data_IF_491612086552
#
_entry.id   IF_491612086552
#
_cell.length_a   1.000
_cell.length_b   1.000
_cell.length_c   1.000
_cell.angle_alpha   90.00
_cell.angle_beta   90.00
_cell.angle_gamma   90.00
#
_symmetry.space_group_name_H-M   'P 1'
#
loop_
_entity.id
_entity.type
_entity.pdbx_description
1 polymer ?
#
# COMPACT_ATOMS: atom_id res chain seq x y z
N UNK A 1 -2.69 11.37 -4.71
CA UNK A 1 -2.17 10.02 -4.77
C UNK A 1 -0.75 10.08 -3.55
N UNK A 2 -0.44 9.20 -2.89
CA UNK A 2 0.56 8.96 -1.99
C UNK A 2 1.42 7.72 -1.87
N UNK A 3 2.32 7.73 -2.22
CA UNK A 3 3.87 6.75 -2.56
C UNK A 3 4.78 6.47 -1.10
N UNK A 4 4.93 5.78 -0.79
CA UNK A 4 5.64 5.10 0.27
C UNK A 4 6.46 4.61 0.43
N UNK A 5 7.82 4.88 -0.19
CA UNK A 5 9.00 3.96 -0.69
C UNK A 5 9.77 3.55 0.06
N UNK A 6 9.93 2.46 0.43
CA UNK A 6 10.91 1.85 1.26
C UNK A 6 12.36 1.39 0.80
N UNK A 7 13.55 1.80 1.83
CA UNK A 7 14.80 1.43 1.51
C UNK A 7 14.81 -0.06 1.00
N UNK A 8 15.95 -0.85 -0.18
CA UNK A 8 15.75 -1.74 -0.90
C UNK A 8 15.55 -2.66 0.52
N UNK A 9 16.72 -2.58 1.54
CA UNK A 9 16.32 -3.74 2.38
C UNK A 9 14.61 -3.98 3.16
N UNK A 10 14.17 -3.09 3.45
CA UNK A 10 12.70 -2.96 4.24
C UNK A 10 11.79 -3.86 3.40
N UNK A 11 11.42 -4.45 3.78
CA UNK A 11 10.17 -5.43 3.13
C UNK A 11 8.77 -4.96 3.48
N UNK A 12 8.19 -4.56 2.80
CA UNK A 12 6.99 -4.86 3.39
C UNK A 12 6.28 -5.77 4.11
N UNK A 13 6.31 -5.53 5.48
CA UNK A 13 5.51 -5.92 6.83
C UNK A 13 4.23 -5.76 7.33
N UNK A 14 3.82 -6.04 8.02
CA UNK A 14 2.96 -5.37 8.94
C UNK A 14 3.15 -4.16 9.26
N UNK A 15 4.10 -4.07 10.06
CA UNK A 15 4.27 -2.44 9.96
C UNK A 15 3.88 -1.85 9.07
N UNK A 16 4.98 -1.32 8.06
CA UNK A 16 4.76 -0.75 6.17
C UNK A 16 2.98 -0.58 6.70
N UNK A 17 2.65 -1.75 6.56
CA UNK A 17 0.84 -2.04 6.18
C UNK A 17 0.31 -1.07 7.30
N UNK A 18 0.51 -0.89 8.49
CA UNK A 18 0.34 -0.48 9.28
C UNK A 18 0.35 1.44 9.05
N UNK A 19 1.33 1.82 8.53
CA UNK A 19 1.69 2.82 8.20
C UNK A 19 0.88 3.40 6.94
N UNK A 20 1.05 2.64 6.07
CA UNK A 20 -0.05 3.24 5.02
C UNK A 20 -1.47 3.29 5.12
N UNK A 21 -1.82 2.19 5.76
CA UNK A 21 -3.44 2.53 5.96
C UNK A 21 -3.47 3.69 7.19
N UNK A 22 -2.87 3.85 7.89
CA UNK A 22 -2.92 5.32 8.66
C UNK A 22 -3.24 6.55 7.99
N UNK A 23 -1.91 6.40 7.00
CA UNK A 23 -2.01 7.35 6.12
C UNK A 23 -3.55 7.82 5.15
N UNK A 24 -3.91 6.09 4.92
CA UNK A 24 -5.11 6.21 4.40
C UNK A 24 -6.51 6.86 4.86
N UNK A 25 -6.08 6.62 6.19
CA UNK A 25 -7.57 6.74 7.45
C UNK A 25 -6.94 8.68 7.55
N UNK A 26 -6.14 8.91 7.68
CA UNK A 26 -6.15 10.24 8.01
C UNK A 26 -6.45 11.31 6.80
N UNK A 27 -6.16 10.76 5.76
CA UNK A 27 -6.30 11.76 4.64
C UNK A 27 -7.38 11.74 3.54
N UNK A 28 -8.30 10.15 3.87
CA UNK A 28 -9.75 10.14 3.32
C UNK A 28 -11.01 10.75 4.03
N UNK A 29 -10.21 11.10 5.62
CA UNK A 29 -11.55 11.94 6.47
C UNK A 29 -11.31 13.50 6.28
N UNK A 30 -10.38 14.21 5.42
CA UNK A 30 -10.00 15.36 5.90
C UNK A 30 -10.51 15.93 5.01
N UNK A 31 -11.63 17.10 5.68
CA UNK A 31 -12.47 18.32 5.20
C UNK A 31 -12.10 18.69 3.92
N UNK A 32 -10.74 19.29 4.04
CA UNK A 32 -10.08 19.58 2.71
C UNK A 32 -10.41 19.12 1.20
N UNK A 33 -10.72 17.79 1.35
CA UNK A 33 -10.55 17.15 0.10
C UNK A 33 -12.50 17.19 0.23
N UNK A 34 -13.04 17.17 -1.23
CA UNK A 34 -14.93 16.68 -1.25
C UNK A 34 -14.46 15.86 -1.84
N UNK A 35 -14.74 14.40 -0.61
CA UNK A 35 -15.08 12.85 -0.58
C UNK A 35 -15.98 12.26 -1.58
N UNK A 36 -16.73 13.17 -2.26
CA UNK A 36 -17.30 12.41 -3.63
C UNK A 36 -16.77 12.61 -4.81
N UNK A 37 -15.81 13.86 -4.90
CA UNK A 37 -15.06 14.16 -6.07
C UNK A 37 -13.51 13.26 -6.07
N UNK A 38 -12.96 12.73 -5.14
CA UNK A 38 -11.35 12.81 -4.75
C UNK A 38 -11.44 11.17 -4.65
N UNK A 39 -10.58 10.44 -5.21
CA UNK A 39 -10.03 9.16 -5.01
C UNK A 39 -8.22 9.47 -4.72
N UNK A 40 -8.39 8.80 -3.77
CA UNK A 40 -6.98 8.56 -3.08
C UNK A 40 -6.25 7.28 -3.64
N UNK A 41 -5.41 7.09 -3.73
CA UNK A 41 -4.18 5.63 -4.38
C UNK A 41 -3.19 5.83 -3.14
N UNK A 42 -2.90 4.84 -2.43
CA UNK A 42 -2.09 4.49 -1.73
C UNK A 42 -0.98 3.40 -2.36
N UNK A 43 0.53 3.88 -2.26
CA UNK A 43 0.87 2.68 -3.01
C UNK A 43 2.33 2.70 -1.83
N UNK A 44 2.30 1.34 -1.22
CA UNK A 44 3.75 1.14 -0.89
C UNK A 44 4.48 0.44 -1.64
N UNK A 45 5.91 0.77 -1.57
CA UNK A 45 6.91 0.30 -2.67
C UNK A 45 8.09 -0.40 -2.02
N UNK A 46 8.73 -1.74 -2.37
CA UNK A 46 9.53 -2.22 -1.81
C UNK A 46 10.40 -3.35 -3.11
N UNK A 47 11.28 -3.72 -2.26
CA UNK A 47 11.85 -4.99 -3.15
C UNK A 47 10.95 -6.58 -3.15
N UNK A 48 10.82 -6.71 -2.06
CA UNK A 48 10.25 -8.03 -0.96
C UNK A 48 9.11 -7.76 -0.16
N UNK A 49 8.24 -8.54 -0.41
CA UNK A 49 6.79 -8.60 1.10
C UNK A 49 7.46 -9.51 1.83
N UNK A 50 7.24 -9.25 2.81
CA UNK A 50 7.37 -10.62 4.26
C UNK A 50 5.87 -11.49 4.01
N UNK A 51 6.93 -12.75 4.75
CA UNK A 51 5.54 -14.07 4.42
C UNK A 51 4.21 -13.32 5.71
N UNK A 52 4.18 -12.59 6.77
CA UNK A 52 3.32 -12.01 6.93
C UNK A 52 2.42 -11.61 7.00
N UNK A 53 2.65 -10.58 5.30
CA UNK A 53 1.76 -10.27 4.97
C UNK A 53 1.22 -10.70 3.56
N UNK A 54 1.41 -12.22 3.03
CA UNK A 54 1.05 -12.87 1.96
C UNK A 54 -0.46 -12.37 1.45
N UNK A 55 -0.81 -13.39 2.74
CA UNK A 55 -2.52 -13.22 2.54
C UNK A 55 -3.18 -12.13 2.63
N UNK A 56 -2.91 -11.24 3.03
CA UNK A 56 -3.11 -9.89 2.97
C UNK A 56 -2.72 -9.15 1.91
N UNK A 57 -1.85 -9.20 0.99
CA UNK A 57 -1.69 -8.62 -0.12
C UNK A 57 -2.46 -9.70 -1.33
N UNK A 58 -2.14 -10.99 -1.52
CA UNK A 58 -3.32 -12.11 -2.03
C UNK A 58 -4.61 -12.57 -1.77
N UNK A 59 -5.72 -11.87 -2.05
CA UNK A 59 -6.87 -12.51 -1.49
C UNK A 59 -7.88 -12.47 -2.93
N UNK A 60 -8.47 -13.92 -2.47
CA UNK A 60 -9.52 -14.77 -3.80
C UNK A 60 -9.99 -13.20 -4.50
N UNK A 61 -10.56 -13.62 -5.75
CA UNK A 61 -11.32 -12.59 -6.48
C UNK A 61 -10.61 -10.70 -6.20
N UNK A 62 -9.56 -11.08 -5.74
CA UNK A 62 -9.18 -9.50 -5.88
C UNK A 62 -7.28 -9.70 -6.57
N UNK A 63 -6.89 -8.68 -7.42
CA UNK A 63 -5.36 -8.10 -7.72
C UNK A 63 -4.50 -8.25 -6.94
N UNK A 64 -3.39 -9.00 -6.95
CA UNK A 64 -2.34 -9.27 -6.44
C UNK A 64 -1.60 -7.99 -5.65
N UNK A 65 -1.61 -8.14 -4.69
CA UNK A 65 -1.13 -6.63 -4.09
C UNK A 65 -2.44 -5.34 -3.55
N UNK A 66 -3.48 -5.77 -3.86
CA UNK A 66 -4.50 -5.29 -3.04
C UNK A 66 -4.82 -4.94 -1.61
N UNK A 67 -4.07 -4.38 -0.97
CA UNK A 67 -4.32 -5.05 0.43
C UNK A 67 -5.92 -4.23 1.28
N UNK A 68 -6.53 -3.16 1.07
CA UNK A 68 -7.94 -2.28 1.06
C UNK A 68 -8.10 -1.53 0.12
N UNK A 69 -9.63 -1.52 -0.48
CA UNK A 69 -10.49 -0.43 -1.06
C UNK A 69 -10.79 0.88 -0.48
N UNK A 70 -10.51 2.00 -0.94
CA UNK A 70 -10.33 2.23 -2.03
C UNK A 70 -8.77 2.45 -2.80
N UNK A 71 -8.18 1.35 -2.48
CA UNK A 71 -6.83 0.77 -3.08
C UNK A 71 -5.35 1.46 -2.53
N UNK A 72 -5.26 0.74 -1.61
CA UNK A 72 -3.85 0.37 -0.92
C UNK A 72 -3.51 -0.49 -1.84
N UNK A 73 -2.01 -0.28 -2.66
CA UNK A 73 -1.82 -1.26 -3.17
C UNK A 73 -0.57 -1.64 -2.61
N UNK A 74 0.22 -2.57 -2.28
CA UNK A 74 1.58 -3.58 -1.98
C UNK A 74 2.28 -3.05 -3.15
N UNK A 75 3.42 -3.15 -3.57
CA UNK A 75 3.88 -4.06 -4.64
C UNK A 75 5.63 -4.24 -3.95
N UNK A 76 5.73 -5.59 -4.06
CA UNK A 76 7.18 -5.71 -4.03
C UNK A 76 7.87 -6.19 -5.27
N UNK A 77 8.35 -5.64 -6.38
CA UNK A 77 8.92 -5.80 -7.52
C UNK A 77 10.13 -4.39 -7.73
N UNK A 78 10.94 -4.47 -7.33
CA UNK A 78 11.73 -3.61 -7.75
C UNK A 78 12.95 -4.47 -8.30
N UNK A 79 12.84 -4.90 -9.75
CA UNK A 79 14.09 -5.79 -10.02
C UNK A 79 15.22 -4.55 -10.09
N UNK A 80 16.14 -4.77 -9.39
CA UNK A 80 17.28 -4.55 -9.48
C UNK A 80 17.89 -4.73 -11.02
N UNK A 81 17.87 -3.44 -11.93
CA UNK A 81 19.03 -3.64 -13.41
C UNK A 81 19.72 -3.85 -12.31
N UNK A 82 20.93 -4.78 -12.44
CA UNK A 82 22.14 -5.05 -12.81
C UNK A 82 22.91 -4.86 -13.51
#
# INVERSE_FOLDING_TARGET
MVVELKRPSKKIDQEVLGQIKGYAGAISKDERFDQSKTKWIFIAVSNELDDSVENAVNQLNRPRGLVLAPLIIAFGFIRGVK
#
